data_IF_395219547676
#
_entry.id   IF_395219547676
#
_cell.length_a   1.000
_cell.length_b   1.000
_cell.length_c   1.000
_cell.angle_alpha   90.00
_cell.angle_beta   90.00
_cell.angle_gamma   90.00
#
_symmetry.space_group_name_H-M   'P 1'
#
loop_
_entity.id
_entity.type
_entity.pdbx_description
1 polymer ?
#
# COMPACT_ATOMS: atom_id res chain seq x y z
N UNK A 1 -3.18 32.01 17.00
CA UNK A 1 -1.84 31.93 17.45
C UNK A 1 -2.04 30.86 18.69
N UNK A 2 -0.67 29.87 18.99
CA UNK A 2 -0.96 29.19 20.45
C UNK A 2 -0.46 29.92 21.64
N UNK A 3 -1.06 29.55 22.74
CA UNK A 3 -0.89 30.05 23.89
C UNK A 3 0.75 29.56 24.77
N UNK A 4 1.14 30.76 25.59
CA UNK A 4 2.00 29.78 25.81
C UNK A 4 2.28 28.66 27.27
N UNK A 5 1.26 28.25 27.36
CA UNK A 5 0.67 26.86 27.93
C UNK A 5 0.93 25.72 27.12
N UNK A 6 0.37 26.12 25.28
CA UNK A 6 0.57 25.18 24.34
C UNK A 6 1.57 24.78 24.11
N UNK A 7 3.04 26.12 24.05
CA UNK A 7 4.22 25.93 23.65
C UNK A 7 5.09 25.57 24.68
N UNK A 8 4.53 25.20 25.97
CA UNK A 8 5.29 24.54 26.92
C UNK A 8 5.01 23.17 26.76
N UNK A 9 3.72 22.79 27.12
CA UNK A 9 3.31 21.40 26.76
C UNK A 9 3.71 20.58 25.24
N UNK A 10 3.72 21.53 24.63
CA UNK A 10 4.89 20.75 23.09
C UNK A 10 6.14 20.51 23.25
N UNK A 11 7.00 21.32 23.82
CA UNK A 11 8.34 20.88 24.02
C UNK A 11 8.44 19.54 25.26
N UNK A 12 7.85 19.56 26.22
CA UNK A 12 7.97 18.60 26.63
C UNK A 12 7.08 17.04 26.13
N UNK A 13 6.14 17.35 25.54
CA UNK A 13 5.97 16.00 24.45
C UNK A 13 6.48 15.69 23.79
N UNK A 14 7.40 16.72 22.82
CA UNK A 14 8.58 16.63 21.64
C UNK A 14 9.59 16.07 22.67
N UNK A 15 9.83 16.05 23.72
CA UNK A 15 11.34 15.32 24.56
C UNK A 15 10.59 13.88 24.55
N UNK A 16 9.61 13.59 24.36
CA UNK A 16 9.36 11.87 25.13
C UNK A 16 8.82 11.18 23.90
N UNK A 17 8.63 12.07 22.22
CA UNK A 17 8.58 11.45 20.90
C UNK A 17 9.45 11.63 20.64
N UNK A 18 10.54 10.39 20.56
CA UNK A 18 11.62 10.16 19.59
C UNK A 18 11.41 9.76 18.17
N UNK A 19 10.64 9.38 18.06
CA UNK A 19 10.19 8.48 16.46
C UNK A 19 10.30 7.12 17.19
N UNK A 20 10.53 6.59 15.36
CA UNK A 20 11.11 4.76 15.42
C UNK A 20 12.98 5.10 14.96
N UNK A 21 13.68 4.66 16.42
CA UNK A 21 15.02 4.24 15.86
C UNK A 21 15.91 3.38 14.94
N UNK A 22 15.24 2.43 14.82
CA UNK A 22 15.75 0.86 14.65
C UNK A 22 15.05 1.06 12.82
N UNK A 23 16.24 0.10 12.37
CA UNK A 23 15.61 0.12 11.09
C UNK A 23 13.96 -0.64 10.41
N UNK A 24 14.02 -1.57 11.95
CA UNK A 24 12.80 -2.23 11.75
C UNK A 24 11.73 -1.01 11.85
N UNK A 25 11.69 -0.52 13.13
CA UNK A 25 10.96 1.09 13.29
C UNK A 25 10.47 1.66 12.07
N UNK A 26 11.64 2.14 11.37
CA UNK A 26 11.36 3.12 10.34
C UNK A 26 10.66 2.20 9.15
N UNK A 27 10.82 1.24 8.98
CA UNK A 27 9.79 0.46 7.80
C UNK A 27 8.61 0.28 8.32
N UNK A 28 8.32 0.23 9.48
CA UNK A 28 6.86 0.01 10.15
C UNK A 28 6.34 1.50 9.69
N UNK A 29 6.92 2.48 9.83
CA UNK A 29 6.34 3.61 9.96
C UNK A 29 6.62 4.53 8.38
N UNK A 30 7.18 3.81 7.67
CA UNK A 30 7.25 3.99 6.57
C UNK A 30 6.03 3.53 5.44
N UNK A 31 5.27 2.63 6.08
CA UNK A 31 4.01 1.73 5.37
C UNK A 31 2.87 2.63 6.22
N UNK A 32 2.95 3.91 7.16
CA UNK A 32 1.97 5.02 7.51
C UNK A 32 1.76 5.83 6.47
N UNK A 33 3.00 6.38 5.55
CA UNK A 33 2.79 7.14 4.20
C UNK A 33 2.01 6.22 3.22
N UNK A 34 2.06 5.07 3.24
CA UNK A 34 0.85 4.02 2.16
C UNK A 34 -0.87 4.15 2.33
N UNK A 35 -1.46 5.38 1.37
CA UNK A 35 -2.66 5.59 1.35
C UNK A 35 -3.55 4.09 0.71
N UNK A 36 -3.30 4.00 -0.42
CA UNK A 36 -3.89 3.09 -1.29
C UNK A 36 -3.02 1.24 -1.29
N UNK A 37 -1.79 2.14 -1.11
CA UNK A 37 -0.53 0.76 -2.07
C UNK A 37 -0.48 0.68 -3.65
N UNK A 38 -0.96 1.75 -4.58
CA UNK A 38 -0.54 1.53 -5.85
C UNK A 38 0.26 2.01 -6.36
N UNK A 39 1.05 3.10 -5.47
CA UNK A 39 2.33 3.51 -6.03
C UNK A 39 3.33 2.71 -5.36
N UNK A 40 3.33 1.85 -4.49
CA UNK A 40 4.26 0.80 -3.41
C UNK A 40 5.89 0.17 -4.37
N UNK A 41 6.66 0.25 -3.97
CA UNK A 41 7.96 -0.08 -4.20
C UNK A 41 7.73 -1.59 -3.86
N UNK A 42 6.83 -1.92 -2.99
CA UNK A 42 6.88 -3.86 -2.75
C UNK A 42 5.68 -4.28 -3.47
N UNK A 43 5.82 -5.41 -4.10
CA UNK A 43 4.79 -6.46 -4.61
C UNK A 43 3.61 -6.52 -3.77
N UNK A 44 4.17 -7.00 -2.75
CA UNK A 44 3.00 -7.04 -1.52
C UNK A 44 2.66 -5.80 -0.74
N UNK A 45 1.84 -5.41 -0.35
CA UNK A 45 1.22 -4.01 0.55
C UNK A 45 0.44 -5.02 1.39
N UNK A 46 0.37 -3.59 2.37
CA UNK A 46 -0.65 -3.91 3.70
C UNK A 46 -2.06 -4.47 2.88
N UNK A 47 -2.62 -5.41 3.93
CA UNK A 47 -3.80 -6.04 3.10
C UNK A 47 -3.85 -6.81 2.48
N UNK A 48 -2.98 -7.22 1.53
CA UNK A 48 -2.69 -8.34 0.80
C UNK A 48 -2.06 -9.80 1.34
N UNK A 49 -2.25 -10.65 1.14
CA UNK A 49 -1.53 -12.09 1.69
C UNK A 49 -0.56 -12.28 0.57
N UNK A 50 0.44 -12.60 1.42
CA UNK A 50 1.45 -12.95 0.80
C UNK A 50 1.93 -14.25 -0.04
N UNK A 51 1.06 -15.35 1.17
CA UNK A 51 0.99 -16.44 0.20
C UNK A 51 0.18 -16.47 -0.73
N UNK A 52 -1.34 -15.59 -1.37
CA UNK A 52 -1.79 -15.49 -2.69
C UNK A 52 -0.49 -15.05 -3.65
N UNK A 53 0.47 -13.97 -2.98
CA UNK A 53 1.15 -13.60 -4.01
C UNK A 53 1.96 -14.53 -4.68
N UNK A 54 2.73 -15.03 -3.29
CA UNK A 54 3.39 -16.05 -4.23
C UNK A 54 2.72 -17.70 -4.69
N UNK A 55 1.73 -18.10 -4.10
CA UNK A 55 1.20 -18.92 -5.36
C UNK A 55 0.99 -18.14 -6.66
N UNK A 56 0.18 -17.35 -6.82
CA UNK A 56 0.13 -15.99 -8.05
C UNK A 56 1.16 -16.18 -8.76
N UNK A 57 2.79 -16.08 -8.22
CA UNK A 57 4.48 -15.76 -8.44
C UNK A 57 4.29 -16.97 -9.12
N UNK A 58 4.37 -18.19 -8.16
CA UNK A 58 4.75 -19.62 -9.01
C UNK A 58 4.03 -19.79 -10.59
N UNK A 59 2.79 -20.21 -9.98
CA UNK A 59 1.96 -20.16 -11.16
C UNK A 59 2.52 -19.45 -12.36
N UNK A 60 2.84 -18.26 -12.43
CA UNK A 60 3.36 -17.36 -13.56
C UNK A 60 4.73 -17.91 -14.35
N UNK A 61 5.12 -18.29 -12.97
CA UNK A 61 6.79 -18.37 -13.44
C UNK A 61 6.61 -19.56 -14.11
N UNK A 62 5.95 -20.87 -13.74
CA UNK A 62 6.05 -21.80 -14.41
C UNK A 62 5.26 -22.10 -15.92
N UNK A 63 4.30 -21.25 -15.74
CA UNK A 63 3.81 -20.98 -17.19
C UNK A 63 4.32 -20.49 -18.06
N UNK A 64 5.41 -19.07 -17.67
CA UNK A 64 6.27 -18.87 -18.68
C UNK A 64 7.69 -19.33 -18.65
N UNK A 65 8.07 -20.36 -18.06
CA UNK A 65 9.19 -21.05 -18.01
C UNK A 65 10.32 -20.31 -18.57
N UNK A 66 10.59 -19.47 -17.74
CA UNK A 66 12.15 -18.44 -18.24
C UNK A 66 13.28 -19.83 -18.13
N UNK A 67 14.49 -19.14 -19.01
CA UNK A 67 14.92 -20.55 -19.34
C UNK A 67 16.42 -19.59 -18.86
N UNK A 68 16.64 -18.00 -19.43
CA UNK A 68 17.33 -17.39 -18.97
C UNK A 68 17.71 -16.03 -18.76
N UNK A 69 18.94 -15.66 -18.06
CA UNK A 69 18.67 -14.57 -17.00
C UNK A 69 17.77 -13.45 -17.51
N UNK A 70 18.11 -12.69 -18.47
CA UNK A 70 17.31 -11.93 -19.27
C UNK A 70 15.77 -12.24 -19.20
N UNK A 71 15.25 -13.48 -19.64
CA UNK A 71 13.91 -14.04 -19.27
C UNK A 71 13.30 -13.65 -17.79
N UNK A 72 14.24 -14.13 -17.15
CA UNK A 72 13.57 -14.35 -15.45
C UNK A 72 13.63 -13.08 -15.01
N UNK A 73 14.63 -11.57 -15.25
CA UNK A 73 14.30 -10.50 -15.05
C UNK A 73 12.82 -10.06 -15.69
N UNK A 74 12.42 -10.66 -16.81
CA UNK A 74 11.38 -10.03 -17.46
C UNK A 74 9.92 -10.69 -16.74
N UNK A 75 10.22 -12.15 -16.27
CA UNK A 75 8.82 -12.62 -16.14
C UNK A 75 8.48 -12.57 -14.52
N UNK A 76 9.91 -11.92 -13.75
CA UNK A 76 9.56 -11.54 -11.92
C UNK A 76 8.97 -10.49 -12.44
N UNK A 77 9.46 -9.30 -13.56
CA UNK A 77 9.02 -8.01 -13.65
C UNK A 77 7.67 -8.13 -13.63
N UNK A 78 7.19 -8.77 -15.03
CA UNK A 78 5.71 -9.22 -15.49
C UNK A 78 4.71 -9.46 -14.15
N UNK A 79 5.35 -10.66 -13.19
CA UNK A 79 4.59 -10.55 -12.01
C UNK A 79 4.16 -9.86 -11.27
N UNK A 80 5.13 -8.78 -11.42
CA UNK A 80 4.97 -7.75 -10.29
C UNK A 80 4.04 -6.59 -10.59
N UNK A 81 4.25 -6.82 -12.07
CA UNK A 81 3.39 -5.52 -12.52
C UNK A 81 1.87 -6.05 -12.43
N UNK A 82 1.43 -7.37 -13.21
CA UNK A 82 0.09 -7.84 -12.74
C UNK A 82 -0.26 -7.94 -11.63
N UNK A 83 0.21 -8.23 -10.54
CA UNK A 83 -0.52 -7.89 -9.71
C UNK A 83 -0.45 -6.79 -8.91
N UNK A 84 0.34 -5.17 -9.46
CA UNK A 84 -0.19 -4.12 -9.02
C UNK A 84 -1.21 -4.00 -10.09
N UNK A 85 -1.32 -4.36 -11.36
CA UNK A 85 -2.49 -4.18 -11.91
C UNK A 85 -3.71 -4.66 -11.61
N UNK A 86 -4.04 -6.09 -11.28
CA UNK A 86 -4.71 -6.55 -10.01
C UNK A 86 -5.50 -5.78 -8.80
N UNK A 87 -4.91 -5.25 -8.30
CA UNK A 87 -5.02 -4.12 -7.62
C UNK A 87 -5.06 -3.00 -7.52
N UNK A 88 -5.06 -2.72 -9.05
CA UNK A 88 -5.83 -1.14 -9.30
C UNK A 88 -7.09 -1.39 -9.80
N UNK A 89 -7.50 -2.60 -10.52
CA UNK A 89 -8.80 -2.68 -10.70
C UNK A 89 -9.49 -3.19 -9.74
N UNK A 90 -9.32 -4.02 -8.61
CA UNK A 90 -10.43 -3.73 -7.44
C UNK A 90 -10.28 -2.24 -6.52
N UNK A 91 -9.23 -1.57 -6.70
CA UNK A 91 -9.29 -0.35 -5.98
C UNK A 91 -10.11 0.75 -6.64
N UNK A 92 -10.15 0.38 -8.33
CA UNK A 92 -11.12 1.33 -9.00
C UNK A 92 -12.45 0.83 -8.69
N UNK A 93 -12.51 -0.46 -8.70
CA UNK A 93 -14.21 -0.90 -8.23
C UNK A 93 -14.66 -0.29 -6.57
N UNK A 94 -13.85 -0.31 -5.67
CA UNK A 94 -14.25 -0.03 -4.70
C UNK A 94 -14.69 1.31 -4.68
N UNK A 95 -13.89 2.17 -5.76
CA UNK A 95 -13.49 3.71 -5.29
C UNK A 95 -15.10 4.03 -6.29
N UNK A 96 -15.12 3.30 -7.29
CA UNK A 96 -16.32 3.42 -8.36
C UNK A 96 -18.13 3.28 -7.46
N UNK A 97 -18.11 2.33 -6.67
CA UNK A 97 -18.91 1.72 -5.74
C UNK A 97 -19.07 2.39 -4.43
N UNK A 98 -18.22 3.32 -4.18
CA UNK A 98 -18.09 4.03 -2.49
C UNK A 98 -18.55 5.52 -3.28
N UNK A 99 -18.23 5.86 -4.50
CA UNK A 99 -18.97 7.00 -5.28
C UNK A 99 -20.70 7.14 -5.75
N UNK A 100 -20.91 5.70 -6.25
CA UNK A 100 -22.00 5.41 -6.37
C UNK A 100 -22.81 6.07 -4.94
N UNK A 101 -22.22 4.64 -4.18
CA UNK A 101 -23.27 4.39 -2.84
C UNK A 101 -23.98 5.94 -2.21
N UNK A 102 -22.77 6.53 -2.14
CA UNK A 102 -22.57 7.92 -1.70
C UNK A 102 -23.43 9.28 -2.81
N UNK A 103 -23.51 9.08 -3.74
CA UNK A 103 -24.41 9.90 -4.67
C UNK A 103 -26.15 9.29 -4.78
N UNK A 104 -26.06 7.71 -4.65
CA UNK A 104 -27.50 6.52 -3.56
C UNK A 104 -28.00 7.74 -2.97
N UNK A 105 -27.52 7.62 -1.86
CA UNK A 105 -27.68 8.36 -0.16
C UNK A 105 -28.06 9.47 -0.70
N UNK A 106 -27.15 10.83 -0.82
CA UNK A 106 -27.96 12.02 -1.45
C UNK A 106 -28.69 12.51 -2.11
N UNK A 107 -29.33 11.40 -3.14
CA UNK A 107 -30.61 11.71 -4.10
C UNK A 107 -31.63 10.73 -3.57
N UNK A 108 -31.86 10.33 -2.30
CA UNK A 108 -32.65 9.21 -1.04
C UNK A 108 -33.09 10.91 -0.11
N UNK A 109 -32.29 11.58 0.03
CA UNK A 109 -32.75 12.89 1.44
C UNK A 109 -33.20 13.95 0.80
N UNK A 110 -33.04 14.09 -0.76
CA UNK A 110 -34.11 15.22 -1.85
C UNK A 110 -35.40 14.75 -1.91
#
# INVERSE_FOLDING_TARGET
MATEAQVTANRRNAAKSTGPRTRQGKAVVAMNALQHGLCARQDVVLGEDPQEFERYRAGLLDDLSPLGDAECVLAQRFVGLSWRLRRAERLQNEVFDALLAKELAESMED
#
